data_IF_159726839284
#
_entry.id   IF_159726839284
#
_cell.length_a   1.000
_cell.length_b   1.000
_cell.length_c   1.000
_cell.angle_alpha   90.00
_cell.angle_beta   90.00
_cell.angle_gamma   90.00
#
_symmetry.space_group_name_H-M   'P 1'
#
loop_
_entity.id
_entity.type
_entity.pdbx_description
1 polymer ?
#
# COMPACT_ATOMS: atom_id res chain seq x y z
N UNK A 1 5.88 -11.80 2.16
CA UNK A 1 4.93 -11.22 1.69
C UNK A 1 4.87 -9.86 1.70
N UNK A 2 5.30 -9.03 2.45
CA UNK A 2 5.85 -7.92 2.48
C UNK A 2 7.47 -7.40 1.90
N UNK A 3 8.21 -7.97 1.94
CA UNK A 3 9.32 -7.79 1.14
C UNK A 3 9.78 -7.88 -0.21
N UNK A 4 8.40 -8.65 -1.03
CA UNK A 4 8.74 -7.86 -2.26
C UNK A 4 7.61 -7.01 -2.55
N UNK A 5 7.02 -5.96 -2.01
CA UNK A 5 6.12 -5.38 -2.00
C UNK A 5 6.77 -3.95 -2.81
N UNK A 6 8.66 -3.49 -2.34
CA UNK A 6 9.05 -2.33 -3.28
C UNK A 6 9.36 -2.54 -4.65
N UNK A 7 10.18 -4.07 -4.82
CA UNK A 7 9.83 -4.76 -5.79
C UNK A 7 9.12 -5.13 -7.23
N UNK A 8 7.87 -5.42 -6.74
CA UNK A 8 6.77 -5.33 -7.31
C UNK A 8 6.29 -4.22 -7.81
N UNK A 9 6.17 -3.45 -6.90
CA UNK A 9 5.58 -1.76 -7.09
C UNK A 9 6.69 -1.21 -8.19
N UNK A 10 7.89 -1.54 -7.72
CA UNK A 10 8.74 -0.92 -8.98
C UNK A 10 8.70 -1.75 -10.61
N UNK A 11 8.80 -3.30 -10.57
CA UNK A 11 8.17 -3.83 -11.85
C UNK A 11 7.10 -3.58 -12.50
N UNK A 12 5.64 -3.28 -11.59
CA UNK A 12 4.94 -2.70 -11.98
C UNK A 12 4.73 -1.11 -12.53
N UNK A 13 5.26 -0.26 -11.56
CA UNK A 13 5.69 1.05 -11.99
C UNK A 13 6.89 1.33 -13.74
N UNK A 14 7.46 0.54 -13.94
CA UNK A 14 7.97 0.13 -14.92
C UNK A 14 7.51 -0.25 -16.16
N UNK A 15 6.63 -1.01 -16.25
CA UNK A 15 5.48 -1.58 -16.65
C UNK A 15 4.58 -1.04 -17.14
N UNK A 16 3.52 -0.32 -16.76
CA UNK A 16 2.31 -0.11 -16.85
C UNK A 16 2.78 1.88 -16.60
N UNK A 17 3.45 2.45 -16.01
CA UNK A 17 3.54 4.18 -16.37
C UNK A 17 4.30 4.32 -17.77
N UNK A 18 4.98 3.48 -18.45
CA UNK A 18 5.58 3.94 -19.53
C UNK A 18 6.89 5.06 -19.31
N UNK A 19 7.25 5.27 -17.99
CA UNK A 19 8.11 6.16 -17.80
C UNK A 19 10.04 5.63 -17.70
N UNK A 20 10.78 6.31 -18.75
CA UNK A 20 11.60 6.39 -18.73
C UNK A 20 12.45 6.39 -17.06
N UNK A 21 12.09 4.90 -16.48
CA UNK A 21 13.41 5.24 -15.18
C UNK A 21 14.66 5.73 -14.94
N UNK A 22 14.57 6.84 -14.44
CA UNK A 22 16.15 7.19 -14.29
C UNK A 22 16.81 6.56 -13.24
N UNK A 23 18.23 6.14 -13.69
CA UNK A 23 19.17 5.33 -12.48
C UNK A 23 18.87 5.86 -10.94
N UNK A 24 18.42 6.94 -10.39
CA UNK A 24 17.87 7.55 -8.79
C UNK A 24 17.03 6.78 -8.63
N UNK A 25 16.14 6.42 -9.75
CA UNK A 25 14.64 5.56 -9.43
C UNK A 25 14.34 4.32 -9.53
N UNK A 26 15.89 3.57 -10.24
CA UNK A 26 16.13 2.22 -9.92
C UNK A 26 17.15 2.08 -8.49
N UNK A 27 17.83 2.99 -8.44
CA UNK A 27 18.50 3.18 -6.86
C UNK A 27 17.55 3.39 -5.59
N UNK A 28 16.69 4.05 -5.55
CA UNK A 28 15.53 3.93 -4.35
C UNK A 28 14.51 2.72 -4.66
N UNK A 29 14.41 2.07 -5.60
CA UNK A 29 13.68 0.65 -5.74
C UNK A 29 14.93 0.12 -4.81
N UNK A 30 15.88 -0.44 -5.34
CA UNK A 30 16.96 -1.31 -4.78
C UNK A 30 17.11 -0.95 -2.94
N UNK A 31 17.19 0.28 -2.72
CA UNK A 31 17.34 0.76 -1.37
C UNK A 31 15.60 0.23 -0.80
N UNK A 32 14.81 0.35 -0.86
CA UNK A 32 13.70 0.27 -0.72
C UNK A 32 13.25 -1.66 -0.44
N UNK A 33 13.51 -2.09 -1.16
CA UNK A 33 13.79 -3.47 -1.18
C UNK A 33 14.87 -4.27 -0.72
N UNK A 34 16.34 -3.79 -0.72
CA UNK A 34 17.00 -4.09 0.85
C UNK A 34 16.86 -3.75 2.01
N UNK A 35 15.91 -2.98 2.11
CA UNK A 35 15.15 -2.28 3.22
C UNK A 35 14.42 -3.40 3.94
N UNK A 36 13.27 -3.88 3.23
CA UNK A 36 12.42 -4.53 3.52
C UNK A 36 13.19 -6.29 3.63
N UNK A 37 13.99 -6.44 3.11
CA UNK A 37 14.82 -7.73 3.24
C UNK A 37 15.02 -8.10 4.55
N UNK A 38 15.81 -6.81 4.69
CA UNK A 38 16.67 -6.27 6.31
C UNK A 38 15.67 -6.80 7.19
N UNK A 39 14.11 -6.55 7.23
CA UNK A 39 12.94 -6.18 8.27
C UNK A 39 12.92 -7.08 7.89
N UNK A 40 12.63 -8.22 7.38
CA UNK A 40 11.55 -9.64 7.29
C UNK A 40 12.56 -10.91 7.51
N UNK A 41 14.13 -10.44 7.31
CA UNK A 41 15.33 -11.39 7.78
C UNK A 41 15.45 -11.58 9.49
N UNK A 42 15.17 -10.22 9.85
CA UNK A 42 15.47 -10.54 11.41
C UNK A 42 17.27 -9.58 11.75
N UNK A 43 17.62 -10.28 10.24
CA UNK A 43 19.49 -10.18 10.20
C UNK A 43 19.64 -11.67 10.31
N UNK A 44 18.53 -12.55 9.96
CA UNK A 44 19.03 -14.10 9.70
C UNK A 44 19.07 -14.68 7.99
N UNK A 45 20.07 -15.26 8.46
CA UNK A 45 20.44 -15.36 6.90
C UNK A 45 20.14 -16.69 6.17
N UNK A 46 19.67 -17.47 7.60
CA UNK A 46 18.34 -18.97 6.91
C UNK A 46 17.17 -18.18 6.14
N UNK A 47 16.37 -16.97 6.96
CA UNK A 47 15.32 -16.64 6.78
C UNK A 47 15.37 -16.21 5.13
N UNK A 48 16.60 -15.77 4.57
CA UNK A 48 16.62 -15.47 3.39
C UNK A 48 16.68 -16.48 2.42
N UNK A 49 17.59 -17.55 3.06
CA UNK A 49 17.56 -18.96 1.84
C UNK A 49 16.27 -19.75 2.15
N UNK A 50 15.65 -19.16 2.79
CA UNK A 50 13.92 -19.77 2.79
C UNK A 50 13.21 -19.05 1.74
N UNK A 51 13.23 -18.01 1.49
CA UNK A 51 12.47 -16.76 0.77
C UNK A 51 12.36 -17.76 -0.81
N UNK A 52 11.47 -18.19 -0.76
CA UNK A 52 10.41 -18.92 -1.88
C UNK A 52 9.37 -17.92 -2.46
N UNK A 53 9.69 -17.76 -3.77
CA UNK A 53 8.52 -17.08 -4.69
C UNK A 53 7.21 -18.19 -4.40
N UNK A 54 5.70 -17.24 -3.83
CA UNK A 54 4.69 -18.34 -4.00
C UNK A 54 3.57 -17.43 -4.20
N UNK A 55 2.72 -17.97 -4.54
CA UNK A 55 0.73 -17.95 -5.45
C UNK A 55 0.33 -16.42 -4.92
N UNK A 56 0.82 -16.02 -3.30
CA UNK A 56 0.66 -14.87 -2.78
C UNK A 56 1.06 -13.77 -3.05
N UNK A 57 2.53 -13.77 -3.72
CA UNK A 57 3.39 -12.74 -4.43
C UNK A 57 3.02 -12.31 -5.79
N UNK A 58 2.03 -13.12 -6.44
CA UNK A 58 1.22 -13.04 -8.10
C UNK A 58 -0.67 -12.03 -7.61
N UNK A 59 -0.69 -12.70 -6.24
CA UNK A 59 -1.93 -12.43 -6.05
C UNK A 59 -1.58 -10.53 -5.61
N UNK A 60 -0.74 -10.46 -4.77
CA UNK A 60 -0.24 -9.35 -4.32
C UNK A 60 -0.10 -8.06 -5.24
N UNK A 61 0.68 -8.89 -6.59
CA UNK A 61 0.71 -7.76 -7.98
C UNK A 61 -0.24 -7.73 -8.30
N UNK A 62 -0.91 -8.56 -8.47
CA UNK A 62 -2.26 -8.07 -8.72
C UNK A 62 -3.63 -6.83 -8.38
N UNK A 63 -3.21 -6.78 -6.79
CA UNK A 63 -3.89 -6.14 -5.84
C UNK A 63 -3.19 -4.96 -6.09
N UNK A 64 -2.15 -4.58 -6.25
CA UNK A 64 -1.17 -3.97 -6.76
C UNK A 64 -1.45 -3.00 -8.24
N UNK A 65 -1.47 -3.68 -9.06
CA UNK A 65 -2.32 -3.34 -10.34
C UNK A 65 -3.71 -2.80 -10.31
N UNK A 66 -4.39 -3.32 -9.27
CA UNK A 66 -6.14 -3.37 -9.39
C UNK A 66 -5.65 -1.69 -8.30
N UNK A 67 -5.00 -1.58 -7.68
CA UNK A 67 -5.30 -0.40 -6.79
C UNK A 67 -4.71 1.17 -7.57
N UNK A 68 -3.71 0.36 -8.66
CA UNK A 68 -3.49 1.42 -9.86
C UNK A 68 -4.33 1.87 -10.71
N UNK A 69 -4.91 0.65 -11.14
CA UNK A 69 -6.51 0.80 -12.24
C UNK A 69 -7.32 1.87 -11.27
N UNK A 70 -7.77 1.49 -9.98
CA UNK A 70 -8.91 1.95 -9.26
C UNK A 70 -8.58 3.76 -8.97
N UNK A 71 -7.01 3.96 -9.01
CA UNK A 71 -6.72 5.24 -8.48
C UNK A 71 -6.58 6.12 -10.10
N UNK A 72 -6.30 5.71 -10.88
CA UNK A 72 -6.14 5.81 -12.81
C UNK A 72 -7.90 6.14 -13.34
N UNK A 73 -8.28 5.56 -12.86
CA UNK A 73 -9.67 5.24 -13.55
C UNK A 73 -10.79 6.21 -12.42
N UNK A 74 -10.36 5.60 -11.37
CA UNK A 74 -11.32 6.79 -10.25
C UNK A 74 -11.32 8.03 -10.27
N UNK A 75 -10.09 8.51 -10.98
CA UNK A 75 -10.05 10.23 -10.79
C UNK A 75 -11.36 10.87 -11.51
N UNK A 76 -11.29 10.20 -12.64
CA UNK A 76 -12.14 10.08 -14.37
C UNK A 76 -14.15 9.65 -13.35
N UNK A 77 -13.94 9.26 -12.80
CA UNK A 77 -14.97 8.62 -11.62
C UNK A 77 -15.75 9.78 -11.13
N UNK A 78 -14.55 10.03 -10.42
CA UNK A 78 -14.67 11.83 -9.87
C UNK A 78 -15.37 12.96 -10.17
N UNK A 79 -15.14 13.19 -11.45
CA UNK A 79 -15.87 14.01 -12.39
C UNK A 79 -17.50 14.46 -11.74
N UNK A 80 -17.97 13.34 -11.94
CA UNK A 80 -19.55 12.87 -12.40
C UNK A 80 -19.84 12.50 -10.61
N UNK A 81 -19.05 12.01 -10.02
CA UNK A 81 -19.33 11.01 -8.48
C UNK A 81 -18.51 11.96 -7.02
N UNK A 82 -19.04 12.43 -6.17
CA UNK A 82 -18.11 12.91 -5.19
C UNK A 82 -17.68 11.99 -4.46
N UNK A 83 -16.64 12.47 -3.93
CA UNK A 83 -15.51 10.76 -3.37
C UNK A 83 -16.18 10.22 -2.37
N UNK A 84 -17.25 10.69 -1.65
CA UNK A 84 -17.53 9.79 -0.78
C UNK A 84 -18.67 9.10 -1.40
N UNK A 85 -19.72 9.29 -2.50
CA UNK A 85 -20.41 8.19 -3.53
C UNK A 85 -19.39 7.37 -3.82
N UNK A 86 -18.63 7.47 -4.56
CA UNK A 86 -17.47 6.80 -4.91
C UNK A 86 -16.93 5.92 -3.98
N UNK A 87 -16.81 6.31 -2.99
CA UNK A 87 -16.18 5.05 -1.89
C UNK A 87 -17.05 4.23 -1.42
N UNK A 88 -18.79 5.01 -1.40
CA UNK A 88 -19.90 4.14 -1.22
C UNK A 88 -20.34 3.15 -2.13
N UNK A 89 -19.93 3.21 -3.54
CA UNK A 89 -19.99 2.72 -4.46
C UNK A 89 -19.00 0.98 -4.50
N UNK A 90 -17.72 1.75 -4.21
CA UNK A 90 -16.54 0.65 -4.31
C UNK A 90 -16.87 -0.42 -2.80
N UNK A 91 -17.52 0.42 -1.65
CA UNK A 91 -18.23 -0.51 -0.72
C UNK A 91 -19.19 -1.62 -1.10
N UNK A 92 -20.07 -1.43 -1.82
CA UNK A 92 -21.23 -1.71 -1.95
C UNK A 92 -20.93 -2.83 -2.86
N UNK A 93 -19.97 -2.82 -4.00
CA UNK A 93 -19.25 -3.94 -4.76
C UNK A 93 -18.74 -4.55 -4.38
N UNK A 94 -17.65 -4.25 -3.26
CA UNK A 94 -16.84 -5.32 -2.79
C UNK A 94 -17.33 -6.15 -2.43
N UNK A 95 -18.54 -5.43 -1.20
CA UNK A 95 -19.19 -6.70 -0.34
C UNK A 95 -19.94 -7.38 -1.12
N UNK A 96 -20.27 -7.23 -2.16
CA UNK A 96 -21.16 -8.15 -3.40
C UNK A 96 -20.26 -8.93 -3.70
N UNK A 97 -18.64 -8.74 -4.55
CA UNK A 97 -17.78 -9.64 -4.22
C UNK A 97 -17.34 -10.61 -3.22
N UNK A 98 -17.46 -10.02 -2.04
CA UNK A 98 -16.58 -10.51 -1.06
C UNK A 98 -17.73 -11.94 -0.41
N UNK A 99 -18.91 -11.47 -0.48
CA UNK A 99 -20.33 -11.85 0.28
C UNK A 99 -20.55 -13.27 -0.83
N UNK A 100 -20.11 -13.28 -2.40
CA UNK A 100 -20.08 -14.33 -3.75
C UNK A 100 -19.25 -15.04 -3.22
N UNK A 101 -18.07 -14.69 -3.45
CA UNK A 101 -16.51 -15.48 -2.58
C UNK A 101 -16.66 -16.32 -1.57
N UNK A 102 -17.67 -15.55 -0.04
CA UNK A 102 -17.96 -16.37 1.01
C UNK A 102 -19.16 -17.63 1.16
N UNK A 103 -20.02 -17.33 0.01
CA UNK A 103 -21.04 -18.66 -0.20
C UNK A 103 -19.95 -19.52 -1.19
N UNK A 104 -19.13 -19.13 -2.46
CA UNK A 104 -18.54 -20.42 -2.86
C UNK A 104 -17.66 -21.12 -2.04
N UNK A 105 -16.86 -20.79 -1.21
CA UNK A 105 -16.35 -21.12 -0.61
C UNK A 105 -17.13 -22.34 0.69
N UNK A 106 -18.33 -21.69 0.55
CA UNK A 106 -19.19 -22.13 1.74
C UNK A 106 -18.59 -22.30 3.53
N UNK A 107 -18.18 -21.25 3.65
CA UNK A 107 -17.76 -20.32 4.95
C UNK A 107 -19.25 -20.20 5.55
N UNK A 108 -19.32 -20.80 7.17
CA UNK A 108 -20.64 -20.73 7.31
C UNK A 108 -20.82 -18.93 7.40
N UNK A 109 -21.86 -18.35 7.93
CA UNK A 109 -21.86 -17.20 7.65
C UNK A 109 -22.45 -16.47 9.10
N UNK A 110 -22.14 -17.59 9.84
CA UNK A 110 -22.32 -17.72 11.82
C UNK A 110 -20.87 -17.45 12.41
N UNK A 111 -20.19 -16.45 12.59
CA UNK A 111 -19.10 -16.23 13.47
C UNK A 111 -19.79 -15.69 15.18
N UNK A 112 -19.22 -16.04 16.10
CA UNK A 112 -19.43 -15.56 17.40
C UNK A 112 -18.39 -14.66 17.47
N UNK A 113 -18.84 -13.30 17.31
CA UNK A 113 -17.36 -11.93 17.52
C UNK A 113 -17.89 -11.45 19.01
N UNK A 114 -16.62 -11.35 20.05
CA UNK A 114 -16.88 -11.00 20.65
C UNK A 114 -17.37 -9.52 20.83
N UNK A 115 -17.45 -8.97 21.88
CA UNK A 115 -18.05 -7.67 22.01
C UNK A 115 -17.27 -6.54 21.46
N UNK A 116 -15.39 -7.01 21.58
CA UNK A 116 -14.25 -6.19 21.33
C UNK A 116 -14.30 -6.31 19.83
N UNK A 117 -14.37 -7.48 19.41
CA UNK A 117 -14.26 -7.87 17.58
C UNK A 117 -15.37 -6.71 16.90
N UNK A 118 -16.45 -7.09 17.37
CA UNK A 118 -17.82 -5.95 17.26
C UNK A 118 -16.98 -4.65 17.29
N UNK A 119 -16.38 -3.89 18.17
CA UNK A 119 -16.14 -2.55 18.39
C UNK A 119 -14.90 -2.44 17.33
N UNK A 120 -13.97 -3.17 17.21
CA UNK A 120 -12.79 -3.20 16.06
C UNK A 120 -13.24 -3.37 14.75
N UNK A 121 -14.28 -4.33 14.69
CA UNK A 121 -14.88 -4.20 13.19
C UNK A 121 -15.66 -2.56 12.78
N UNK A 122 -16.28 -1.99 13.37
CA UNK A 122 -16.77 -0.69 13.77
C UNK A 122 -15.64 0.22 13.12
N UNK A 123 -14.39 0.37 14.21
CA UNK A 123 -13.16 0.94 13.74
C UNK A 123 -13.17 0.97 12.48
N UNK A 124 -12.55 -0.32 12.18
CA UNK A 124 -12.40 -0.56 10.84
C UNK A 124 -13.22 -0.02 9.73
N UNK A 125 -14.92 -0.50 9.63
CA UNK A 125 -15.71 0.51 8.83
C UNK A 125 -15.39 1.45 8.47
N UNK A 126 -15.94 2.51 9.46
CA UNK A 126 -15.92 3.70 9.92
C UNK A 126 -14.79 4.46 10.01
N UNK A 127 -13.66 3.93 10.49
CA UNK A 127 -11.88 4.58 10.65
C UNK A 127 -11.57 4.80 9.62
N UNK A 128 -11.18 3.17 9.13
CA UNK A 128 -10.22 2.48 7.66
C UNK A 128 -10.95 2.64 6.56
N UNK A 129 -12.17 2.44 6.48
CA UNK A 129 -13.21 2.25 5.35
C UNK A 129 -14.00 3.38 4.93
N UNK A 130 -14.61 4.38 5.74
CA UNK A 130 -15.33 5.30 5.08
C UNK A 130 -14.33 6.42 5.13
N UNK A 131 -14.01 6.76 6.14
CA UNK A 131 -13.23 8.33 6.61
C UNK A 131 -11.71 8.05 5.70
N UNK A 132 -11.20 7.61 5.58
CA UNK A 132 -9.83 7.10 5.03
C UNK A 132 -10.11 7.17 3.60
N UNK A 133 -10.91 6.21 3.21
CA UNK A 133 -11.50 5.98 1.67
C UNK A 133 -11.95 7.36 0.87
N UNK A 134 -12.91 7.94 1.75
CA UNK A 134 -13.13 9.15 1.34
C UNK A 134 -12.01 10.04 1.29
N UNK A 135 -11.21 10.87 2.09
CA UNK A 135 -10.31 11.45 2.27
C UNK A 135 -9.09 11.27 1.46
N UNK A 136 -8.85 10.08 0.81
CA UNK A 136 -7.73 9.44 -0.43
C UNK A 136 -8.85 9.98 -1.27
N UNK A 137 -9.92 9.69 -1.69
CA UNK A 137 -10.48 9.97 -2.74
C UNK A 137 -10.58 11.67 -3.28
N UNK A 138 -10.75 11.98 -1.98
CA UNK A 138 -11.30 13.59 -1.99
C UNK A 138 -9.51 14.10 -2.63
N UNK A 139 -8.49 13.39 -2.20
CA UNK A 139 -7.33 13.80 -2.44
C UNK A 139 -6.89 13.75 -4.13
N UNK A 140 -7.07 12.37 -4.36
CA UNK A 140 -7.15 11.63 -5.82
C UNK A 140 -7.92 12.61 -6.77
N UNK A 141 -9.28 12.96 -6.65
CA UNK A 141 -9.59 13.80 -7.14
C UNK A 141 -9.07 15.29 -7.45
N UNK A 142 -8.38 16.41 -5.96
CA UNK A 142 -8.29 17.50 -5.91
C UNK A 142 -6.88 17.76 -6.31
N UNK A 143 -5.67 16.18 -6.54
CA UNK A 143 -4.56 16.85 -6.89
C UNK A 143 -3.88 15.92 -7.55
N UNK A 144 -4.73 14.85 -7.97
CA UNK A 144 -4.30 13.59 -9.09
C UNK A 144 -3.68 12.39 -8.39
N UNK A 145 -3.41 11.31 -8.66
CA UNK A 145 -3.22 10.12 -8.69
C UNK A 145 -1.87 10.30 -8.47
N UNK A 146 -0.89 11.12 -9.18
CA UNK A 146 0.74 11.08 -8.73
C UNK A 146 1.09 11.85 -7.05
N UNK A 147 0.09 13.11 -7.21
CA UNK A 147 0.58 13.71 -6.33
C UNK A 147 -0.06 13.05 -4.95
N UNK A 148 -1.50 12.14 -4.86
CA UNK A 148 -1.60 11.38 -3.89
C UNK A 148 -1.15 10.47 -3.79
N UNK A 149 -0.60 9.48 -4.27
CA UNK A 149 0.57 8.74 -3.91
C UNK A 149 1.81 8.94 -3.55
N UNK A 150 2.11 10.44 -3.05
CA UNK A 150 3.38 10.55 -2.33
C UNK A 150 3.23 10.67 -1.21
N UNK A 151 1.50 11.05 -0.55
CA UNK A 151 1.25 11.18 0.47
C UNK A 151 1.06 9.82 1.50
N UNK A 152 1.29 8.78 0.70
CA UNK A 152 1.10 7.23 0.96
C UNK A 152 2.19 6.65 1.30
N UNK A 153 3.34 7.68 1.16
CA UNK A 153 4.70 7.80 1.90
C UNK A 153 4.89 7.99 3.38
N UNK A 154 3.89 8.94 3.72
CA UNK A 154 3.69 8.94 5.18
C UNK A 154 2.90 8.23 6.19
N UNK A 155 2.13 6.75 5.13
CA UNK A 155 1.38 6.05 6.45
C UNK A 155 2.66 5.06 7.24
N UNK A 156 4.01 4.45 6.27
CA UNK A 156 4.74 3.75 7.62
C UNK A 156 4.91 4.11 8.83
N UNK A 157 5.59 5.42 8.25
CA UNK A 157 5.95 6.24 9.70
C UNK A 157 4.93 7.03 10.62
N UNK A 158 3.33 7.33 10.56
CA UNK A 158 2.15 7.26 11.46
C UNK A 158 2.06 5.67 11.74
N UNK A 159 2.28 4.98 10.93
CA UNK A 159 2.22 3.98 11.84
C UNK A 159 2.87 2.88 12.81
N UNK A 160 4.07 3.87 12.27
CA UNK A 160 5.76 3.15 13.11
C UNK A 160 5.26 4.22 14.52
N UNK A 161 5.08 5.37 14.72
CA UNK A 161 4.60 6.36 15.91
C UNK A 161 3.45 5.82 16.59
N UNK A 162 2.51 5.46 15.91
CA UNK A 162 1.15 5.33 16.76
C UNK A 162 1.21 3.89 17.35
N UNK A 163 2.25 3.21 16.90
CA UNK A 163 2.24 1.51 17.37
C UNK A 163 3.17 2.11 18.61
N UNK A 164 4.26 2.65 18.76
CA UNK A 164 4.73 2.87 20.44
C UNK A 164 3.67 3.79 21.05
N UNK A 165 2.98 4.40 20.22
CA UNK A 165 2.16 5.54 21.51
C UNK A 165 0.72 4.63 22.13
N UNK A 166 0.44 3.50 21.07
CA UNK A 166 -1.26 2.99 21.94
C UNK A 166 -0.63 1.36 21.95
N UNK A 167 -0.17 1.16 21.16
CA UNK A 167 0.33 -0.43 21.64
C UNK A 167 1.66 -0.74 22.65
N UNK A 168 2.45 0.17 22.59
CA UNK A 168 3.45 0.17 23.79
C UNK A 168 4.46 -0.82 23.13
N UNK A 169 4.66 -1.00 21.81
CA UNK A 169 5.82 -1.71 20.87
C UNK A 169 7.00 -1.40 21.33
N UNK A 170 7.87 -2.21 21.90
CA UNK A 170 9.55 -1.91 21.62
C UNK A 170 9.69 -1.99 20.28
N UNK A 171 10.33 -0.61 19.83
CA UNK A 171 10.76 -0.54 18.44
C UNK A 171 12.25 -0.79 18.55
N UNK A 172 12.55 -2.18 17.74
CA UNK A 172 14.32 -2.44 18.12
C UNK A 172 14.85 -1.53 16.83
N UNK A 173 15.93 -2.11 17.35
CA UNK A 173 17.20 -0.68 16.52
C UNK A 173 16.74 -1.23 14.47
N UNK A 174 16.56 -2.77 14.43
CA UNK A 174 16.43 -3.26 13.32
C UNK A 174 15.24 -3.06 12.21
N UNK A 175 14.02 -2.26 13.19
CA UNK A 175 12.74 -2.26 12.73
C UNK A 175 12.97 -0.52 12.39
N UNK A 176 13.64 0.19 13.17
CA UNK A 176 14.14 1.51 12.95
C UNK A 176 14.99 1.21 11.56
N UNK A 177 16.50 0.68 11.48
CA UNK A 177 16.97 1.04 10.71
C UNK A 177 16.52 0.68 8.93
N UNK A 178 15.43 -1.13 8.89
CA UNK A 178 14.40 -1.15 8.33
C UNK A 178 13.77 -0.21 7.62
N UNK A 179 12.91 0.13 8.05
CA UNK A 179 12.25 1.57 8.16
C UNK A 179 13.01 2.53 6.97
N UNK A 180 14.07 3.46 7.88
CA UNK A 180 14.93 4.43 7.52
C UNK A 180 15.29 3.93 5.57
N UNK A 181 15.73 2.81 5.33
CA UNK A 181 16.17 2.08 4.42
C UNK A 181 14.93 2.34 3.35
N UNK A 182 13.40 1.86 3.84
CA UNK A 182 12.20 1.45 2.85
C UNK A 182 12.02 3.61 3.02
N UNK A 183 12.09 4.13 3.81
CA UNK A 183 11.55 5.53 3.51
C UNK A 183 12.53 6.20 2.30
N UNK A 184 13.68 6.23 2.72
CA UNK A 184 14.91 6.55 2.04
C UNK A 184 14.52 6.14 0.33
N UNK A 185 14.23 5.18 -0.04
CA UNK A 185 14.19 4.33 -1.66
C UNK A 185 13.25 5.36 -1.42
N UNK A 186 12.19 4.75 -1.19
CA UNK A 186 10.69 5.84 -1.55
C UNK A 186 10.95 7.19 -2.00
N UNK A 187 11.18 7.79 -0.73
CA UNK A 187 11.93 9.56 -1.03
C UNK A 187 12.53 9.94 -2.65
N UNK A 188 13.38 8.63 -2.65
CA UNK A 188 14.47 8.66 -3.93
C UNK A 188 13.46 8.06 -5.14
N UNK A 189 12.60 7.38 -5.10
CA UNK A 189 11.97 7.09 -6.06
C UNK A 189 10.81 8.35 -6.82
N UNK A 190 10.03 9.04 -5.11
CA UNK A 190 9.23 10.14 -5.58
C UNK A 190 10.10 11.66 -6.11
N UNK A 191 11.07 11.80 -5.85
CA UNK A 191 12.07 12.79 -6.31
C UNK A 191 11.87 13.05 -7.65
N UNK A 192 11.51 13.84 -8.42
CA UNK A 192 11.50 14.24 -10.01
C UNK A 192 12.94 14.72 -10.08
N UNK A 193 13.44 14.28 -11.22
CA UNK A 193 15.19 14.74 -11.76
C UNK A 193 14.62 16.32 -11.70
N UNK A 194 15.30 17.25 -11.03
CA UNK A 194 15.59 18.17 -11.41
C UNK A 194 15.51 19.03 -12.91
N UNK A 195 14.53 19.99 -13.22
CA UNK A 195 14.57 20.40 -14.64
C UNK A 195 15.82 20.93 -15.48
N UNK A 196 17.12 20.56 -14.59
CA UNK A 196 18.50 21.00 -15.13
C UNK A 196 19.02 19.66 -16.12
N UNK A 197 18.42 18.74 -16.02
CA UNK A 197 19.03 17.48 -17.00
C UNK A 197 18.40 17.30 -17.75
N UNK A 198 17.18 18.05 -18.65
CA UNK A 198 16.71 17.89 -20.07
C UNK A 198 17.06 18.77 -21.21
N UNK A 199 18.28 19.16 -21.12
CA UNK A 199 18.91 20.49 -21.95
C UNK A 199 20.31 19.68 -21.99
N UNK A 200 20.44 18.39 -22.00
CA UNK A 200 21.77 17.80 -22.39
C UNK A 200 21.76 16.76 -23.66
#
# INVERSE_FOLDING_TARGET
>A
MAALSPAATALLAVAFLQEKMHTRQWLGILISFLGVVFLIAHGSLEVIQNLSFNRGDLLFLASQISWAVYSILGRGVMEDLSPIATTAWAGVTGTLFMLAAALYQGTGLTVQLSQFAWLSMGYMIVGSGILAFTWWNAGLSSVGPNRTAIFSNVIPLAGMLLSVAFLQEHIGWREVTGALWIISGVFLTTRKPSLASQTA
#
